data_IF_670434276670
#
_entry.id   IF_670434276670
#
_cell.length_a   1.000
_cell.length_b   1.000
_cell.length_c   1.000
_cell.angle_alpha   90.00
_cell.angle_beta   90.00
_cell.angle_gamma   90.00
#
_symmetry.space_group_name_H-M   'P 1'
#
loop_
_entity.id
_entity.type
_entity.pdbx_description
1 polymer ?
#
# COMPACT_ATOMS: atom_id res chain seq x y z
N UNK A 1 -31.85 -58.71 -21.77
CA UNK A 1 -30.97 -60.27 -21.34
C UNK A 1 -29.38 -59.87 -20.59
N UNK A 2 -29.01 -60.20 -19.96
CA UNK A 2 -27.99 -60.34 -19.64
C UNK A 2 -27.47 -59.00 -18.61
N UNK A 3 -26.82 -58.71 -17.37
CA UNK A 3 -26.33 -59.10 -16.46
C UNK A 3 -24.78 -57.93 -16.74
N UNK A 4 -25.24 -56.96 -15.28
CA UNK A 4 -24.25 -57.14 -13.94
C UNK A 4 -22.86 -58.05 -14.29
N UNK A 5 -21.76 -56.69 -13.29
CA UNK A 5 -21.12 -57.24 -12.31
C UNK A 5 -19.61 -56.17 -12.66
N UNK A 6 -19.50 -56.07 -10.83
CA UNK A 6 -18.27 -55.50 -10.24
C UNK A 6 -17.23 -55.84 -10.74
N UNK A 7 -16.32 -55.86 -10.13
CA UNK A 7 -14.82 -56.14 -9.08
C UNK A 7 -14.07 -54.99 -9.26
N UNK A 8 -13.48 -54.70 -8.15
CA UNK A 8 -12.48 -54.24 -7.31
C UNK A 8 -10.74 -54.80 -8.04
N UNK A 9 -9.97 -54.00 -7.53
CA UNK A 9 -8.48 -54.72 -6.83
C UNK A 9 -7.12 -54.61 -8.13
N UNK A 10 -6.41 -53.77 -7.05
CA UNK A 10 -5.40 -53.84 -6.94
C UNK A 10 -3.81 -53.70 -7.29
N UNK A 11 -3.46 -52.13 -7.58
CA UNK A 11 -1.63 -52.24 -6.50
C UNK A 11 -0.53 -53.16 -7.07
N UNK A 12 0.31 -52.43 -7.95
CA UNK A 12 1.72 -53.76 -8.43
C UNK A 12 2.77 -51.94 -8.57
N UNK A 13 3.47 -51.97 -7.46
CA UNK A 13 4.90 -51.31 -7.18
C UNK A 13 5.54 -52.15 -8.61
N UNK A 14 6.50 -50.81 -8.90
CA UNK A 14 7.92 -51.12 -9.54
C UNK A 14 9.00 -49.96 -9.09
N UNK A 15 9.78 -50.19 -8.51
CA UNK A 15 10.62 -49.42 -8.09
C UNK A 15 12.32 -48.53 -9.15
N UNK A 16 12.01 -47.47 -9.21
CA UNK A 16 13.31 -46.98 -10.08
C UNK A 16 14.30 -46.79 -8.81
N UNK A 17 15.41 -47.14 -8.27
CA UNK A 17 16.71 -46.70 -7.61
C UNK A 17 17.28 -45.41 -8.60
N UNK A 18 17.89 -44.68 -8.32
CA UNK A 18 18.74 -43.97 -8.99
C UNK A 18 19.34 -43.33 -7.69
N UNK A 19 20.47 -43.40 -7.26
CA UNK A 19 21.48 -42.73 -6.32
C UNK A 19 21.73 -41.64 -7.14
N UNK A 20 22.05 -40.39 -6.60
CA UNK A 20 22.81 -39.35 -6.83
C UNK A 20 23.72 -38.49 -5.56
N UNK A 21 24.68 -38.85 -5.31
CA UNK A 21 25.24 -37.95 -4.11
C UNK A 21 25.30 -36.26 -4.67
N UNK A 22 24.65 -35.35 -4.50
CA UNK A 22 25.13 -33.96 -5.09
C UNK A 22 25.11 -33.58 -3.61
N UNK A 23 26.35 -32.64 -3.42
CA UNK A 23 27.16 -31.85 -2.02
C UNK A 23 26.10 -30.39 -2.31
N UNK A 24 25.56 -30.03 -1.02
CA UNK A 24 24.57 -28.68 -0.91
C UNK A 24 25.69 -28.58 0.56
N UNK A 25 26.35 -27.63 0.99
CA UNK A 25 27.12 -27.15 1.80
C UNK A 25 27.88 -25.88 1.30
N UNK A 26 27.55 -25.01 1.11
CA UNK A 26 27.62 -23.47 1.20
C UNK A 26 26.44 -23.12 0.22
N UNK A 27 26.55 -21.31 0.75
CA UNK A 27 27.27 -20.55 1.36
C UNK A 27 25.88 -19.23 1.82
N UNK A 28 25.39 -19.41 2.76
CA UNK A 28 23.98 -17.95 2.83
C UNK A 28 24.34 -16.97 3.19
N UNK A 29 25.96 -17.39 4.27
CA UNK A 29 26.49 -16.35 4.79
C UNK A 29 27.47 -15.16 4.05
N UNK A 30 27.86 -15.41 3.11
CA UNK A 30 28.42 -14.66 1.99
C UNK A 30 27.68 -14.05 0.68
N UNK A 31 26.47 -14.67 0.77
CA UNK A 31 25.07 -14.08 0.04
C UNK A 31 24.72 -12.87 1.14
N UNK A 32 24.54 -12.81 2.21
CA UNK A 32 24.23 -11.86 3.33
C UNK A 32 25.21 -10.65 2.93
N UNK A 33 26.36 -10.99 3.35
CA UNK A 33 27.70 -10.36 3.36
C UNK A 33 27.62 -9.03 2.23
N UNK A 34 27.50 -10.16 1.17
CA UNK A 34 27.52 -9.11 -0.62
C UNK A 34 26.67 -8.32 -0.82
N UNK A 35 24.97 -8.62 0.25
CA UNK A 35 23.84 -7.58 0.07
C UNK A 35 24.22 -6.46 1.10
N UNK A 36 24.71 -6.94 1.97
CA UNK A 36 24.83 -6.00 3.28
C UNK A 36 26.13 -4.41 2.57
N UNK A 37 26.96 -4.99 1.97
CA UNK A 37 28.20 -4.05 1.43
C UNK A 37 27.42 -3.36 0.38
N UNK A 38 26.57 -3.41 -0.66
CA UNK A 38 26.41 -3.25 -1.77
C UNK A 38 24.97 -2.24 -1.20
N UNK A 39 24.23 -2.47 0.29
CA UNK A 39 23.35 -1.70 0.55
C UNK A 39 23.25 -0.56 1.70
N UNK A 40 24.48 -0.95 1.60
CA UNK A 40 24.91 0.21 3.42
C UNK A 40 23.97 -0.46 4.46
N UNK A 41 23.20 -0.89 4.49
CA UNK A 41 22.02 -0.78 5.27
C UNK A 41 22.52 -2.24 6.36
N UNK A 42 22.76 -2.41 7.47
CA UNK A 42 23.23 -3.67 8.42
C UNK A 42 21.78 -4.25 8.36
N UNK A 43 21.49 -5.66 7.92
CA UNK A 43 20.08 -6.29 7.98
C UNK A 43 19.76 -6.93 8.92
N UNK A 44 20.55 -6.74 10.39
CA UNK A 44 20.14 -6.50 11.98
C UNK A 44 18.73 -5.75 11.98
N UNK A 45 17.94 -6.46 11.83
CA UNK A 45 16.49 -6.04 12.28
C UNK A 45 17.04 -5.02 13.22
N UNK A 46 16.65 -3.61 13.54
CA UNK A 46 16.73 -3.62 15.16
C UNK A 46 15.52 -4.38 16.11
N UNK A 47 15.59 -4.65 17.18
CA UNK A 47 14.57 -5.92 18.10
C UNK A 47 13.86 -4.65 18.67
N UNK A 48 12.71 -4.03 18.17
CA UNK A 48 11.85 -2.99 18.54
C UNK A 48 10.85 -4.08 19.53
N UNK A 49 10.83 -3.61 20.95
CA UNK A 49 9.90 -4.68 22.14
C UNK A 49 8.30 -4.70 21.27
N UNK A 50 8.41 -6.22 21.53
CA UNK A 50 6.83 -6.90 21.30
C UNK A 50 5.36 -6.06 21.79
N UNK A 51 5.54 -4.96 20.77
CA UNK A 51 4.23 -3.80 20.77
C UNK A 51 3.16 -3.86 19.42
N UNK A 52 3.59 -4.61 18.55
CA UNK A 52 3.68 -4.37 17.59
C UNK A 52 2.22 -5.44 17.33
N UNK A 53 1.53 -6.44 18.35
CA UNK A 53 0.88 -7.24 18.28
C UNK A 53 -0.25 -7.48 17.73
N UNK A 54 -0.95 -5.75 17.53
CA UNK A 54 -2.56 -5.62 17.10
C UNK A 54 -2.58 -4.22 16.46
N UNK A 55 -2.13 -4.39 15.49
CA UNK A 55 -1.72 -3.65 14.20
C UNK A 55 -2.81 -4.05 13.39
N UNK A 56 -4.17 -3.48 13.65
CA UNK A 56 -5.55 -4.07 13.00
C UNK A 56 -6.20 -2.80 12.03
N UNK A 57 -6.32 -2.79 11.02
CA UNK A 57 -6.98 -2.51 9.53
C UNK A 57 -8.16 -2.62 10.25
N UNK A 58 -9.44 -1.65 10.06
CA UNK A 58 -10.92 -1.26 9.82
C UNK A 58 -11.04 -1.39 8.38
N UNK A 59 -10.57 -2.81 7.89
CA UNK A 59 -11.24 -2.63 6.40
C UNK A 59 -12.90 -2.03 5.85
N UNK A 60 -13.53 -2.66 7.23
CA UNK A 60 -15.12 -1.93 6.79
C UNK A 60 -15.41 -0.33 6.99
N UNK A 61 -14.11 0.23 7.55
CA UNK A 61 -14.67 1.62 7.25
C UNK A 61 -13.43 2.30 6.30
N UNK A 62 -12.78 1.77 6.28
CA UNK A 62 -11.90 1.84 4.73
C UNK A 62 -13.03 1.74 3.43
N UNK A 63 -13.31 0.75 3.43
CA UNK A 63 -14.30 0.08 2.06
C UNK A 63 -15.61 0.69 2.10
N UNK A 64 -16.24 1.53 3.20
CA UNK A 64 -17.47 2.58 3.47
C UNK A 64 -16.85 3.99 2.92
N UNK A 65 -15.53 4.06 3.20
CA UNK A 65 -14.68 5.41 2.62
C UNK A 65 -14.49 5.62 0.95
N UNK A 66 -13.94 4.16 1.04
CA UNK A 66 -13.75 3.77 -0.71
C UNK A 66 -14.89 3.91 -1.81
N UNK A 67 -16.40 3.30 -1.20
CA UNK A 67 -17.54 3.39 -1.47
C UNK A 67 -18.02 4.72 -1.67
N UNK A 68 -17.63 5.46 -0.40
CA UNK A 68 -18.43 6.84 -0.78
C UNK A 68 -17.51 7.52 -1.61
N UNK A 69 -16.08 7.37 -1.50
CA UNK A 69 -15.74 8.50 -2.55
C UNK A 69 -16.12 8.32 -3.86
N UNK A 70 -16.16 6.62 -4.16
CA UNK A 70 -16.50 6.82 -5.18
C UNK A 70 -17.82 6.89 -5.59
N UNK A 71 -19.09 7.60 -5.14
CA UNK A 71 -19.47 8.51 -5.24
C UNK A 71 -19.45 9.72 -6.06
N UNK A 72 -18.29 10.21 -5.91
CA UNK A 72 -17.84 11.26 -6.77
C UNK A 72 -17.09 11.03 -8.17
N UNK A 73 -18.24 10.68 -8.53
CA UNK A 73 -17.78 10.21 -10.29
C UNK A 73 -19.09 10.98 -11.47
N UNK A 74 -18.33 11.10 -12.47
CA UNK A 74 -19.17 11.94 -13.67
C UNK A 74 -19.91 10.38 -14.18
N UNK A 75 -19.26 9.27 -13.96
CA UNK A 75 -20.06 8.06 -14.96
C UNK A 75 -20.80 7.09 -13.43
N UNK A 76 -21.77 6.79 -14.00
CA UNK A 76 -22.47 5.61 -13.59
C UNK A 76 -22.16 4.68 -12.80
N UNK A 77 -22.04 3.91 -11.50
CA UNK A 77 -21.93 2.88 -10.87
C UNK A 77 -21.86 1.59 -12.02
N UNK A 78 -21.18 0.27 -11.89
CA UNK A 78 -19.49 0.66 -10.64
C UNK A 78 -18.11 1.11 -11.51
N UNK A 79 -18.66 1.92 -12.35
CA UNK A 79 -17.22 2.86 -13.36
C UNK A 79 -17.27 4.13 -12.65
N UNK A 80 -16.19 4.29 -11.83
CA UNK A 80 -15.48 5.81 -11.73
C UNK A 80 -14.96 6.49 -12.85
N UNK A 81 -15.38 7.76 -12.66
CA UNK A 81 -15.06 8.58 -13.63
C UNK A 81 -14.47 10.04 -12.99
N UNK A 82 -13.31 10.61 -12.71
CA UNK A 82 -12.92 11.72 -12.07
C UNK A 82 -11.95 12.72 -12.62
N UNK A 83 -12.55 13.59 -13.42
CA UNK A 83 -11.24 14.10 -14.09
C UNK A 83 -10.69 15.28 -13.58
N UNK A 84 -9.59 15.55 -13.64
CA UNK A 84 -9.23 16.55 -12.74
C UNK A 84 -9.44 17.73 -12.96
N UNK A 85 -10.21 18.37 -11.68
CA UNK A 85 -10.52 19.82 -11.16
C UNK A 85 -11.98 19.84 -11.92
N UNK A 86 -12.50 18.83 -12.42
CA UNK A 86 -14.04 18.68 -12.61
C UNK A 86 -14.62 19.03 -10.74
N UNK A 87 -15.96 19.34 -11.17
CA UNK A 87 -16.82 19.23 -9.43
C UNK A 87 -16.56 18.19 -9.01
N UNK A 88 -16.90 16.60 -9.44
CA UNK A 88 -16.29 15.63 -9.05
C UNK A 88 -15.25 15.23 -8.38
N UNK A 89 -14.20 16.16 -8.72
CA UNK A 89 -12.93 15.88 -8.46
C UNK A 89 -12.97 16.46 -6.90
N UNK A 90 -13.46 18.03 -7.27
CA UNK A 90 -13.23 19.34 -6.20
C UNK A 90 -13.89 18.58 -5.05
N UNK A 91 -14.71 18.03 -5.02
CA UNK A 91 -15.52 17.10 -3.94
C UNK A 91 -14.82 16.02 -3.31
N UNK A 92 -14.14 15.37 -4.56
CA UNK A 92 -13.49 14.77 -3.85
C UNK A 92 -12.27 14.88 -3.22
N UNK A 93 -11.36 15.76 -3.31
CA UNK A 93 -10.69 16.93 -2.79
C UNK A 93 -10.88 17.06 -1.54
N UNK A 94 -11.74 17.75 -1.41
CA UNK A 94 -12.35 18.34 -0.36
C UNK A 94 -13.01 17.17 0.86
N UNK A 95 -13.49 15.85 0.17
CA UNK A 95 -13.51 14.80 1.10
C UNK A 95 -12.18 13.93 2.11
N UNK A 96 -11.27 14.55 0.86
CA UNK A 96 -9.88 13.39 1.19
C UNK A 96 -9.23 14.87 2.20
N UNK A 97 -9.48 15.58 2.15
CA UNK A 97 -9.01 16.48 3.57
C UNK A 97 -9.56 16.58 4.90
N UNK A 98 -10.86 16.70 4.24
CA UNK A 98 -11.85 16.33 5.46
C UNK A 98 -11.79 14.96 6.22
N UNK A 99 -11.20 13.45 5.53
CA UNK A 99 -10.66 12.63 6.29
C UNK A 99 -9.04 12.53 7.31
N UNK A 100 -8.45 13.50 6.77
CA UNK A 100 -6.90 13.46 6.76
C UNK A 100 -6.92 14.63 8.39
N UNK A 101 -8.09 15.45 8.08
CA UNK A 101 -8.25 16.18 9.19
C UNK A 101 -9.18 15.73 10.62
N UNK A 102 -9.81 14.57 10.18
CA UNK A 102 -10.57 13.74 11.26
C UNK A 102 -9.86 12.91 11.70
N UNK A 103 -8.46 12.05 10.97
CA UNK A 103 -7.60 12.01 11.08
C UNK A 103 -6.35 12.49 12.20
N UNK A 104 -6.74 13.98 12.29
CA UNK A 104 -5.55 14.67 12.91
C UNK A 104 -4.32 15.12 12.62
N UNK A 105 -4.45 15.09 10.74
CA UNK A 105 -3.38 15.50 10.23
C UNK A 105 -3.61 16.74 10.40
N UNK A 106 -2.37 17.83 10.08
CA UNK A 106 -2.15 18.85 9.16
C UNK A 106 -2.30 18.88 8.09
N UNK A 107 -3.46 19.48 7.18
CA UNK A 107 -3.50 19.73 5.81
C UNK A 107 -3.14 20.25 5.38
N UNK A 108 -2.41 20.40 4.09
CA UNK A 108 -1.64 21.79 3.36
C UNK A 108 -1.85 21.23 2.03
N UNK A 109 -2.16 22.09 0.78
CA UNK A 109 -2.46 21.97 -0.47
C UNK A 109 -0.68 22.46 -1.35
N UNK A 110 -0.44 22.38 -1.95
CA UNK A 110 0.94 23.24 -2.26
C UNK A 110 0.27 24.11 -3.81
N UNK A 111 0.44 24.65 -4.80
CA UNK A 111 0.81 25.18 -5.89
C UNK A 111 -0.07 24.30 -6.95
N UNK A 112 0.49 23.13 -7.21
CA UNK A 112 0.15 22.97 -8.59
C UNK A 112 -1.18 21.37 -8.01
N UNK A 113 -1.55 21.73 -6.58
CA UNK A 113 -3.15 21.36 -5.97
C UNK A 113 -2.64 19.92 -5.72
N UNK A 114 -1.55 19.39 -4.88
CA UNK A 114 -0.94 18.63 -3.89
C UNK A 114 -1.26 18.57 -2.47
N UNK A 115 -1.83 17.61 -2.16
CA UNK A 115 -2.72 17.61 -1.13
C UNK A 115 -1.39 16.82 -0.33
N UNK A 116 -1.09 17.27 1.25
CA UNK A 116 -0.78 16.88 2.23
C UNK A 116 -0.96 16.92 3.78
N UNK A 117 -1.26 15.47 4.03
CA UNK A 117 -1.55 15.74 5.46
C UNK A 117 -0.37 15.04 6.45
N UNK A 118 0.28 15.88 7.00
CA UNK A 118 1.06 15.71 7.78
C UNK A 118 0.77 15.52 9.90
N UNK A 119 1.47 14.08 10.25
CA UNK A 119 1.69 13.91 11.34
C UNK A 119 2.98 14.13 11.87
N UNK A 120 2.94 15.27 13.08
CA UNK A 120 4.72 15.39 13.64
C UNK A 120 5.36 14.65 14.51
N UNK A 121 6.44 14.33 13.50
CA UNK A 121 7.22 13.42 14.96
C UNK A 121 7.70 13.95 15.87
N UNK A 122 8.31 14.03 16.84
CA UNK A 122 8.76 13.98 18.02
C UNK A 122 10.12 14.87 17.66
N UNK A 123 11.06 14.42 16.70
CA UNK A 123 11.85 15.18 16.03
C UNK A 123 11.52 15.54 14.76
N UNK A 124 10.95 17.02 14.31
CA UNK A 124 10.53 17.51 13.10
C UNK A 124 11.08 17.88 12.32
N UNK A 125 12.90 18.18 12.66
CA UNK A 125 13.69 18.51 11.69
C UNK A 125 14.40 17.07 11.08
N UNK A 126 14.05 15.96 11.24
CA UNK A 126 14.21 14.72 10.29
C UNK A 126 13.74 14.59 9.27
N UNK A 127 13.87 14.21 8.60
CA UNK A 127 13.38 14.02 6.73
C UNK A 127 11.75 13.40 7.04
N UNK A 128 10.73 13.93 6.30
CA UNK A 128 9.46 12.96 6.94
C UNK A 128 9.31 11.44 5.89
N UNK A 129 8.60 10.68 6.48
CA UNK A 129 8.41 9.42 5.92
C UNK A 129 6.83 9.88 4.88
N UNK A 130 6.90 9.72 3.78
CA UNK A 130 5.92 10.09 2.83
C UNK A 130 5.44 9.06 2.11
N UNK A 131 4.06 8.58 1.72
CA UNK A 131 3.05 7.84 1.63
C UNK A 131 2.04 8.08 1.25
N UNK A 132 1.56 7.84 -0.44
CA UNK A 132 0.28 8.53 -0.89
C UNK A 132 0.45 7.75 -2.31
N UNK A 133 -0.42 8.83 -2.95
CA UNK A 133 -0.97 8.13 -4.54
C UNK A 133 -1.61 9.33 -5.19
N UNK A 134 -2.70 8.60 -6.04
CA UNK A 134 -3.57 9.99 -6.39
C UNK A 134 -5.38 9.46 -6.61
N UNK A 135 -6.30 10.15 -6.87
CA UNK A 135 -7.27 10.01 -7.15
C UNK A 135 -8.48 10.34 -7.97
N UNK A 136 -7.92 10.99 -9.21
CA UNK A 136 -8.60 11.06 -10.74
C UNK A 136 -8.29 9.58 -11.36
N UNK A 137 -9.33 9.42 -11.99
CA UNK A 137 -9.60 8.36 -12.12
C UNK A 137 -10.18 8.70 -13.81
N UNK A 138 -9.29 7.94 -14.95
CA UNK A 138 -9.55 7.93 -16.30
C UNK A 138 -11.12 7.41 -16.41
N UNK A 139 -12.06 7.78 -17.80
CA UNK A 139 -13.09 7.35 -18.36
C UNK A 139 -13.29 5.86 -17.91
N UNK A 140 -14.26 5.44 -17.15
CA UNK A 140 -14.16 4.10 -17.17
C UNK A 140 -13.09 3.36 -15.81
N UNK A 141 -12.79 3.87 -15.46
CA UNK A 141 -11.93 3.28 -14.05
C UNK A 141 -12.29 2.15 -12.88
N UNK A 142 -11.60 1.64 -12.59
CA UNK A 142 -12.16 1.11 -10.90
C UNK A 142 -11.96 2.04 -9.78
N UNK A 143 -13.20 2.08 -8.75
CA UNK A 143 -12.74 2.38 -7.56
C UNK A 143 -11.16 2.40 -6.86
N UNK A 144 -10.63 1.56 -7.13
CA UNK A 144 -9.56 1.30 -6.15
C UNK A 144 -8.34 1.79 -6.61
N UNK A 145 -7.97 2.38 -8.09
CA UNK A 145 -6.91 2.97 -8.44
C UNK A 145 -6.90 3.92 -8.12
N UNK A 146 -5.44 4.11 -7.47
CA UNK A 146 -4.88 5.37 -7.25
C UNK A 146 -5.40 5.26 -4.99
N UNK A 147 -7.17 5.36 -5.40
CA UNK A 147 -7.74 5.43 -4.63
C UNK A 147 -7.02 4.39 -2.95
N UNK A 148 -6.82 3.02 -3.59
CA UNK A 148 -6.01 2.46 -1.76
C UNK A 148 -5.25 2.98 -1.68
N UNK A 149 -4.47 3.50 -2.24
CA UNK A 149 -2.65 4.01 -1.65
C UNK A 149 -2.81 5.57 -0.78
N UNK A 150 -4.20 6.12 -1.12
CA UNK A 150 -4.33 7.41 -0.26
C UNK A 150 -5.00 6.95 1.02
N UNK A 151 -6.54 6.49 0.53
CA UNK A 151 -7.28 5.68 1.84
C UNK A 151 -6.03 4.80 2.93
N UNK A 152 -5.82 3.94 2.16
CA UNK A 152 -4.97 3.00 2.97
C UNK A 152 -3.99 3.79 3.71
N UNK A 153 -2.96 4.53 2.89
CA UNK A 153 -2.34 5.97 4.01
C UNK A 153 -2.85 6.04 5.43
N UNK A 154 -3.68 6.63 5.26
CA UNK A 154 -4.94 7.55 6.16
C UNK A 154 -5.36 6.74 6.86
N UNK A 155 -5.77 5.32 6.66
CA UNK A 155 -5.97 4.21 7.43
C UNK A 155 -4.59 3.58 8.65
N UNK A 156 -3.91 3.64 8.22
CA UNK A 156 -2.32 2.95 8.13
C UNK A 156 -2.13 3.96 9.77
N UNK A 157 -1.84 5.42 9.12
CA UNK A 157 -1.82 6.56 10.40
C UNK A 157 -2.81 6.23 11.62
N UNK A 158 -4.28 5.80 11.39
CA UNK A 158 -5.04 5.79 12.28
C UNK A 158 -4.60 4.41 12.95
N UNK A 159 -4.57 3.70 12.68
CA UNK A 159 -4.42 2.41 13.10
C UNK A 159 -2.94 2.48 14.27
N UNK A 160 -1.64 3.30 13.48
CA UNK A 160 -0.57 3.52 14.35
C UNK A 160 -0.75 4.73 15.62
N UNK A 161 -1.53 5.49 15.13
CA UNK A 161 -2.24 6.08 16.19
C UNK A 161 -3.28 5.40 17.21
N UNK A 162 -3.96 4.95 16.93
CA UNK A 162 -4.97 3.56 17.97
C UNK A 162 -3.98 3.10 18.42
N UNK A 163 -2.37 2.37 18.35
CA UNK A 163 -1.65 1.66 18.66
C UNK A 163 -0.62 2.55 19.93
N UNK A 164 -1.17 3.75 19.81
CA UNK A 164 0.24 5.09 20.92
C UNK A 164 1.19 4.96 20.79
N UNK A 165 1.28 4.56 18.92
CA UNK A 165 2.90 4.36 18.21
C UNK A 165 3.18 6.41 18.27
N UNK A 166 4.01 6.54 18.80
CA UNK A 166 4.86 8.22 18.57
C UNK A 166 6.23 8.13 17.34
N UNK A 167 5.79 8.77 16.30
CA UNK A 167 6.91 8.35 15.10
C UNK A 167 7.98 9.63 15.74
N UNK A 168 9.25 9.16 15.41
CA UNK A 168 10.36 9.78 15.28
C UNK A 168 10.49 10.74 14.73
N UNK A 169 10.26 10.12 13.27
CA UNK A 169 10.22 11.34 11.98
C UNK A 169 9.10 11.72 11.69
N UNK A 170 8.00 13.00 11.28
CA UNK A 170 7.01 13.17 10.89
C UNK A 170 6.85 12.01 9.72
N UNK A 171 5.27 11.87 9.87
CA UNK A 171 4.86 10.94 8.50
C UNK A 171 3.46 11.69 7.87
N UNK A 172 3.93 11.96 6.60
CA UNK A 172 3.16 12.60 5.35
C UNK A 172 2.30 11.86 4.75
N UNK A 173 1.07 11.80 4.60
CA UNK A 173 0.28 11.63 3.36
C UNK A 173 0.18 12.27 2.17
N UNK A 174 0.56 12.14 1.11
CA UNK A 174 0.26 12.64 -0.08
C UNK A 174 -1.03 12.02 -1.04
N UNK A 175 -1.52 13.32 -1.69
CA UNK A 175 -2.53 12.64 -2.35
C UNK A 175 -1.84 13.33 -3.77
N UNK A 176 -1.33 12.80 -4.74
CA UNK A 176 -1.25 13.70 -6.06
C UNK A 176 -2.53 14.39 -6.95
N UNK A 177 -2.07 15.40 -7.81
CA UNK A 177 -2.51 15.83 -8.45
C UNK A 177 -2.25 15.25 -9.67
N UNK A 178 -3.30 14.49 -10.42
CA UNK A 178 -2.62 13.97 -11.74
C UNK A 178 -3.60 14.27 -12.57
N UNK A 179 -3.64 14.06 -14.17
CA UNK A 179 -4.79 14.19 -15.00
C UNK A 179 -4.15 13.04 -16.06
N UNK A 180 -3.51 12.26 -15.83
CA UNK A 180 -2.92 10.95 -15.93
C UNK A 180 -1.87 10.92 -17.31
N UNK A 181 -0.78 10.17 -17.00
CA UNK A 181 -0.79 8.75 -17.07
C UNK A 181 -0.09 8.07 -16.45
N UNK A 182 -0.60 6.99 -15.66
CA UNK A 182 -0.16 5.73 -15.29
C UNK A 182 1.07 5.10 -15.52
N UNK A 183 2.03 5.59 -16.04
CA UNK A 183 3.42 5.25 -16.69
C UNK A 183 4.75 5.91 -15.74
N UNK A 184 4.72 6.59 -14.48
CA UNK A 184 5.58 6.49 -13.77
C UNK A 184 5.25 6.11 -12.61
N UNK A 185 5.82 5.15 -12.53
CA UNK A 185 6.62 4.65 -11.17
C UNK A 185 7.21 5.14 -10.65
N UNK A 186 7.28 6.59 -10.19
CA UNK A 186 8.03 7.75 -9.47
C UNK A 186 8.56 7.07 -8.14
N UNK A 187 9.26 6.05 -7.88
CA UNK A 187 10.54 5.97 -6.66
C UNK A 187 11.00 7.34 -7.27
N UNK A 188 10.87 8.48 -6.22
CA UNK A 188 11.92 9.41 -6.05
C UNK A 188 11.82 10.46 -7.10
N UNK A 189 11.17 11.55 -7.58
CA UNK A 189 10.86 12.77 -8.10
C UNK A 189 10.37 13.60 -7.42
N UNK A 190 10.88 13.85 -6.26
CA UNK A 190 10.60 14.46 -5.27
C UNK A 190 12.16 15.45 -4.37
N UNK A 191 13.05 15.04 -5.04
CA UNK A 191 14.34 15.78 -3.92
C UNK A 191 14.86 16.81 -5.33
N UNK A 192 14.95 17.24 -5.85
CA UNK A 192 15.67 18.41 -6.18
C UNK A 192 15.36 20.08 -5.89
N UNK A 193 15.26 20.82 -5.23
CA UNK A 193 14.51 22.30 -5.03
C UNK A 193 14.98 22.77 -4.12
N UNK A 194 16.10 23.13 -3.17
CA UNK A 194 16.34 24.21 -2.05
C UNK A 194 15.33 23.80 -0.88
#
# INVERSE_FOLDING_TARGET
MALRFSLFIFIFSLHFICDFPGIFGHDEGMTIKTMEEFSGYPIHEPKYPNSLSSLSVNSDTLQKQIDELATFSDSPAPSVTRILYSEKDVLARSYIKDLMELSGLSVKEDAVGNIFGLWNGYEPELAPVLTGSHVDAIPYSGKYDGVVGVLGAIEAINVLKRSGFKPKRSLEVIMFTSEEPTRFGISCLGRLGS
#
